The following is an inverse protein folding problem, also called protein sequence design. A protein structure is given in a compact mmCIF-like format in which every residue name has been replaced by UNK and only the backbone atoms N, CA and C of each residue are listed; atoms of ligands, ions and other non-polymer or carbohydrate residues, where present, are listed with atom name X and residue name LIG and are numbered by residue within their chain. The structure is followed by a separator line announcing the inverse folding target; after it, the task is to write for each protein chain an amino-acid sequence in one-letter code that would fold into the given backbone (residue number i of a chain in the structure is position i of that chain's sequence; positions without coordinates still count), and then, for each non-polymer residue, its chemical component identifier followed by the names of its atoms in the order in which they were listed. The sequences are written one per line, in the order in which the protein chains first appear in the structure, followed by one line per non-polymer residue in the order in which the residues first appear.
data_IF_614866926620
#
_entry.id   IF_614866926620
#
_cell.length_a   1.000
_cell.length_b   1.000
_cell.length_c   1.000
_cell.angle_alpha   90.00
_cell.angle_beta   90.00
_cell.angle_gamma   90.00
#
_symmetry.space_group_name_H-M   'P 1'
#
loop_
_entity.id
_entity.type
_entity.pdbx_description
1 polymer ?
#
# COMPACT_ATOMS: atom_id res chain seq x y z
N UNK A 1 16.07 -33.75 -0.61
CA UNK A 1 15.89 -32.21 0.55
C UNK A 1 15.86 -30.35 -0.71
N UNK A 2 14.78 -30.78 -0.88
CA UNK A 2 14.65 -29.33 -1.69
C UNK A 2 14.13 -28.24 -1.23
N UNK A 3 15.01 -27.19 -1.14
CA UNK A 3 14.83 -26.16 -1.02
C UNK A 3 14.33 -25.09 -1.79
N UNK A 4 13.17 -25.05 -1.81
CA UNK A 4 12.72 -24.65 -3.17
C UNK A 4 12.55 -22.91 -2.78
N UNK A 5 13.32 -22.12 -3.36
CA UNK A 5 13.37 -20.45 -3.96
C UNK A 5 12.03 -19.73 -3.76
N UNK A 6 11.94 -18.76 -2.98
CA UNK A 6 10.38 -18.68 -2.39
C UNK A 6 10.38 -17.30 -3.27
N UNK A 7 10.80 -16.99 -4.44
CA UNK A 7 10.31 -15.62 -5.02
C UNK A 7 8.80 -15.71 -5.66
N UNK A 8 8.17 -14.36 -5.42
CA UNK A 8 7.22 -14.31 -6.10
C UNK A 8 7.43 -14.11 -7.40
N UNK A 9 6.98 -15.05 -8.58
CA UNK A 9 7.09 -15.08 -9.95
C UNK A 9 6.63 -14.00 -11.22
N UNK A 10 5.70 -12.97 -10.24
CA UNK A 10 4.55 -11.77 -10.26
C UNK A 10 5.43 -10.40 -10.35
N UNK A 11 6.55 -10.35 -8.80
CA UNK A 11 6.84 -8.86 -8.66
C UNK A 11 8.39 -9.03 -8.58
N UNK A 12 8.98 -10.54 -8.45
CA UNK A 12 10.31 -10.27 -8.08
C UNK A 12 10.77 -10.50 -6.98
N UNK A 13 9.81 -9.94 -5.94
CA UNK A 13 10.18 -9.10 -4.71
C UNK A 13 10.69 -10.76 -3.95
N UNK A 14 11.66 -10.58 -3.30
CA UNK A 14 12.42 -11.19 -2.64
C UNK A 14 12.01 -11.20 -1.06
N UNK A 15 11.55 -11.95 -0.31
CA UNK A 15 11.10 -12.78 0.89
C UNK A 15 12.49 -12.50 1.99
N UNK A 16 13.23 -12.52 1.54
CA UNK A 16 14.83 -12.34 2.76
C UNK A 16 15.27 -10.79 2.44
N UNK A 17 14.56 -9.81 2.95
CA UNK A 17 15.29 -8.43 2.95
C UNK A 17 15.37 -8.50 4.88
N UNK A 18 16.91 -9.58 5.53
CA UNK A 18 17.74 -9.13 6.38
C UNK A 18 18.45 -10.05 6.69
N UNK A 19 19.76 -9.85 6.51
CA UNK A 19 21.01 -10.59 7.20
C UNK A 19 22.19 -9.42 7.16
N UNK A 20 21.75 -8.30 7.47
CA UNK A 20 23.17 -7.64 8.34
C UNK A 20 23.11 -7.18 9.43
N UNK A 21 23.67 -7.70 10.27
CA UNK A 21 24.54 -7.51 11.92
C UNK A 21 25.23 -8.30 12.50
N UNK A 22 26.44 -8.78 12.11
CA UNK A 22 27.24 -9.00 13.25
C UNK A 22 29.13 -9.25 13.11
N UNK A 23 29.79 -8.54 12.70
CA UNK A 23 31.17 -8.87 12.34
C UNK A 23 32.27 -9.81 13.59
N UNK A 24 32.79 -10.67 12.27
CA UNK A 24 34.25 -11.56 13.05
C UNK A 24 33.62 -12.60 13.97
N UNK A 25 34.48 -13.65 13.69
CA UNK A 25 36.00 -14.03 12.96
C UNK A 25 36.66 -15.67 13.37
N UNK A 26 37.29 -15.99 12.42
CA UNK A 26 38.40 -17.20 12.53
C UNK A 26 37.70 -18.09 11.90
N UNK A 27 38.17 -19.16 10.70
CA UNK A 27 39.57 -19.80 10.58
C UNK A 27 39.00 -21.59 10.86
N UNK A 28 39.11 -22.16 9.51
CA UNK A 28 39.42 -23.47 9.67
C UNK A 28 38.91 -24.25 9.05
N UNK A 29 39.42 -24.78 7.55
CA UNK A 29 40.57 -25.79 7.10
C UNK A 29 39.65 -26.74 6.33
N UNK A 30 40.01 -26.68 5.29
CA UNK A 30 39.86 -27.96 4.05
C UNK A 30 39.11 -29.52 4.49
N UNK A 31 39.29 -29.78 3.52
CA UNK A 31 39.47 -30.44 2.22
C UNK A 31 38.60 -30.68 0.76
N UNK A 32 39.18 -31.06 -0.18
CA UNK A 32 38.72 -31.67 -1.46
C UNK A 32 37.85 -33.06 -1.08
N UNK A 33 36.90 -33.45 -2.39
CA UNK A 33 36.64 -34.46 -3.38
C UNK A 33 35.91 -33.52 -4.50
N UNK A 34 36.33 -34.40 -5.67
CA UNK A 34 36.16 -34.49 -6.81
C UNK A 34 34.90 -35.61 -7.32
N UNK A 35 34.40 -35.48 -8.56
CA UNK A 35 33.01 -35.63 -8.71
C UNK A 35 33.55 -37.30 -9.27
N UNK A 36 32.16 -37.77 -9.20
CA UNK A 36 31.64 -39.03 -9.76
C UNK A 36 30.68 -39.13 -11.15
N UNK A 37 30.84 -39.37 -12.25
CA UNK A 37 30.06 -39.39 -13.46
C UNK A 37 29.31 -40.66 -13.26
N UNK A 38 27.57 -40.67 -13.59
CA UNK A 38 27.21 -41.61 -14.63
C UNK A 38 26.00 -41.59 -15.06
N UNK A 39 26.34 -41.81 -16.58
CA UNK A 39 25.37 -41.96 -17.62
C UNK A 39 24.45 -42.88 -17.26
N UNK A 40 23.21 -43.40 -17.55
CA UNK A 40 22.74 -44.50 -18.36
C UNK A 40 21.37 -44.12 -18.70
N UNK A 41 21.00 -44.11 -19.92
CA UNK A 41 19.99 -44.55 -20.69
C UNK A 41 18.97 -45.64 -20.18
N UNK A 42 17.63 -45.56 -20.57
CA UNK A 42 16.99 -46.45 -20.62
C UNK A 42 15.34 -45.94 -21.01
N UNK A 43 15.44 -46.68 -22.50
CA UNK A 43 14.18 -46.19 -23.39
C UNK A 43 13.05 -47.28 -22.79
N UNK A 44 11.83 -46.86 -22.79
CA UNK A 44 10.32 -47.52 -23.07
C UNK A 44 9.54 -48.22 -21.94
N UNK A 45 8.65 -47.57 -22.31
CA UNK A 45 7.46 -47.95 -22.87
C UNK A 45 6.06 -47.14 -22.71
N UNK A 46 5.39 -47.15 -24.17
CA UNK A 46 4.06 -46.62 -23.67
C UNK A 46 2.82 -47.50 -23.23
N UNK A 47 2.09 -47.27 -22.42
CA UNK A 47 0.85 -47.43 -22.25
C UNK A 47 -0.50 -46.35 -22.71
N UNK A 48 -1.21 -46.82 -23.71
CA UNK A 48 -2.11 -46.18 -23.58
C UNK A 48 -3.53 -46.44 -22.62
N UNK A 49 -3.91 -44.73 -22.51
CA UNK A 49 -5.25 -44.89 -21.50
C UNK A 49 -5.58 -43.70 -22.47
N UNK A 50 -7.09 -44.46 -22.43
CA UNK A 50 -8.34 -43.47 -23.36
C UNK A 50 -8.41 -42.17 -22.85
N UNK A 51 -9.05 -41.84 -24.07
CA UNK A 51 -9.82 -40.18 -24.19
C UNK A 51 -10.95 -40.35 -23.48
N UNK A 52 -10.97 -39.45 -22.47
CA UNK A 52 -12.54 -38.65 -22.53
C UNK A 52 -12.15 -36.98 -22.08
N UNK A 53 -12.01 -36.13 -22.80
CA UNK A 53 -11.29 -34.64 -22.58
C UNK A 53 -12.13 -34.01 -23.88
N UNK A 54 -13.19 -33.09 -23.32
CA UNK A 54 -14.11 -31.92 -24.36
C UNK A 54 -13.27 -31.07 -23.88
N UNK A 55 -12.03 -31.19 -24.88
CA UNK A 55 -11.19 -29.70 -24.94
C UNK A 55 -12.17 -28.66 -25.97
N UNK A 56 -13.03 -27.76 -25.17
CA UNK A 56 -13.60 -26.65 -26.38
C UNK A 56 -12.76 -26.00 -27.03
N UNK A 57 -11.64 -26.17 -27.99
CA UNK A 57 -10.96 -25.36 -28.52
C UNK A 57 -11.62 -23.69 -28.47
N UNK A 58 -11.41 -22.96 -27.65
CA UNK A 58 -11.87 -21.35 -27.37
C UNK A 58 -10.95 -20.90 -28.22
N UNK A 59 -11.17 -20.32 -29.83
CA UNK A 59 -10.52 -19.97 -30.31
C UNK A 59 -10.13 -18.55 -30.01
N UNK A 60 -9.19 -17.83 -29.15
CA UNK A 60 -9.04 -16.30 -29.07
C UNK A 60 -9.93 -15.42 -29.46
N UNK A 61 -10.67 -15.18 -29.12
CA UNK A 61 -11.80 -13.82 -29.61
C UNK A 61 -10.38 -12.17 -29.91
N UNK A 62 -10.08 -12.18 -30.78
CA UNK A 62 -9.36 -10.81 -31.30
C UNK A 62 -10.36 -9.87 -31.32
N UNK A 63 -10.58 -9.23 -30.21
CA UNK A 63 -11.56 -8.33 -29.73
C UNK A 63 -11.02 -6.55 -30.21
N UNK A 64 -11.61 -6.20 -31.29
CA UNK A 64 -10.90 -4.81 -31.64
C UNK A 64 -11.38 -4.07 -30.64
N UNK A 65 -12.39 -3.95 -29.98
CA UNK A 65 -12.21 -3.00 -28.83
C UNK A 65 -11.46 -2.69 -27.33
N UNK A 66 -10.68 -3.48 -27.52
CA UNK A 66 -9.37 -3.85 -26.58
C UNK A 66 -8.54 -2.68 -26.76
N UNK A 67 -8.12 -2.47 -27.96
CA UNK A 67 -7.19 -2.10 -28.86
C UNK A 67 -7.78 -0.06 -28.53
N UNK A 68 -8.91 -0.30 -29.11
CA UNK A 68 -9.52 0.79 -28.28
C UNK A 68 -9.54 1.37 -27.21
N UNK A 69 -9.93 0.48 -25.85
CA UNK A 69 -9.79 1.15 -24.82
C UNK A 69 -8.30 1.50 -24.06
N UNK A 70 -7.47 1.14 -24.35
CA UNK A 70 -5.82 1.27 -24.49
C UNK A 70 -6.05 2.48 -25.36
N UNK A 71 -6.40 2.64 -26.16
CA UNK A 71 -5.66 4.05 -26.83
C UNK A 71 -6.71 5.27 -26.54
N UNK A 72 -8.05 4.96 -25.80
CA UNK A 72 -8.72 6.47 -25.28
C UNK A 72 -7.86 7.22 -25.07
N UNK A 73 -8.11 8.45 -25.00
CA UNK A 73 -7.31 9.33 -24.45
C UNK A 73 -7.77 9.98 -23.04
N UNK A 74 -6.45 10.79 -22.48
CA UNK A 74 -6.62 11.00 -20.99
C UNK A 74 -7.98 11.79 -20.90
N UNK A 75 -8.25 12.66 -22.06
CA UNK A 75 -9.09 13.48 -21.81
C UNK A 75 -10.95 13.07 -21.44
N UNK A 76 -10.84 11.88 -21.90
CA UNK A 76 -12.16 10.80 -22.18
C UNK A 76 -12.24 10.60 -20.80
N UNK A 77 -11.25 10.17 -20.13
CA UNK A 77 -11.30 9.09 -18.59
C UNK A 77 -10.98 10.59 -17.61
N UNK A 78 -10.77 11.62 -18.09
CA UNK A 78 -11.39 12.89 -17.23
C UNK A 78 -12.34 13.31 -16.65
N UNK A 79 -13.49 13.16 -17.96
CA UNK A 79 -14.45 13.36 -17.97
C UNK A 79 -15.48 12.23 -17.52
N UNK A 80 -15.36 11.40 -17.01
CA UNK A 80 -15.21 10.29 -17.01
C UNK A 80 -15.34 10.25 -15.28
N UNK A 81 -14.46 10.84 -14.75
CA UNK A 81 -13.41 10.68 -13.78
C UNK A 81 -14.11 11.90 -12.96
N UNK A 82 -14.15 13.11 -13.51
CA UNK A 82 -14.69 14.50 -12.93
C UNK A 82 -15.70 14.66 -11.82
N UNK A 83 -16.63 14.02 -12.26
CA UNK A 83 -17.70 14.20 -11.32
C UNK A 83 -17.90 13.01 -10.10
N UNK A 84 -16.91 12.02 -9.89
CA UNK A 84 -16.64 10.61 -9.03
C UNK A 84 -15.75 11.24 -8.07
N UNK A 85 -14.89 12.32 -8.67
CA UNK A 85 -13.74 13.57 -7.75
C UNK A 85 -14.09 13.87 -6.60
N UNK A 86 -15.60 14.88 -6.74
CA UNK A 86 -15.58 15.69 -6.34
C UNK A 86 -16.59 16.36 -5.97
N UNK A 87 -17.65 16.81 -5.73
CA UNK A 87 -19.02 17.48 -6.07
C UNK A 87 -18.98 18.11 -7.16
N UNK A 88 -19.75 18.92 -8.28
CA UNK A 88 -19.38 19.79 -9.05
C UNK A 88 -19.62 20.81 -8.28
N UNK A 89 -18.92 21.51 -8.61
CA UNK A 89 -19.52 23.22 -7.67
C UNK A 89 -19.05 23.48 -6.07
N UNK A 90 -19.01 22.29 -5.30
CA UNK A 90 -18.03 22.70 -3.73
C UNK A 90 -17.03 22.85 -3.83
N UNK A 91 -17.04 23.85 -2.83
CA UNK A 91 -15.91 24.59 -2.56
C UNK A 91 -15.17 24.86 -1.30
N UNK A 92 -15.82 23.17 -0.55
CA UNK A 92 -15.27 22.39 0.41
C UNK A 92 -15.45 20.68 0.43
N UNK A 93 -14.94 20.21 1.19
CA UNK A 93 -15.02 18.66 1.67
C UNK A 93 -16.50 18.48 2.25
N UNK A 94 -17.21 17.62 1.40
CA UNK A 94 -18.19 17.06 2.43
C UNK A 94 -18.44 16.25 4.22
N UNK A 95 -19.22 16.51 4.73
CA UNK A 95 -19.42 15.64 5.65
C UNK A 95 -20.01 14.25 5.64
N UNK A 96 -19.40 13.45 6.47
CA UNK A 96 -20.39 12.24 7.00
C UNK A 96 -21.74 12.06 7.25
N UNK A 97 -22.45 11.10 6.71
CA UNK A 97 -23.82 11.54 7.46
C UNK A 97 -23.91 11.20 8.96
N UNK A 98 -22.49 10.53 9.73
CA UNK A 98 -22.53 9.84 10.73
C UNK A 98 -21.10 10.59 11.11
N UNK A 99 -20.93 10.72 12.44
CA UNK A 99 -19.60 11.17 12.86
C UNK A 99 -19.10 9.86 13.67
N UNK A 100 -17.63 9.93 13.42
CA UNK A 100 -16.58 8.94 13.86
C UNK A 100 -16.10 9.04 14.59
N UNK A 101 -15.32 8.74 16.10
CA UNK A 101 -14.26 8.75 16.87
C UNK A 101 -13.41 7.94 17.17
N UNK A 102 -12.81 7.22 15.99
CA UNK A 102 -11.50 6.24 15.81
C UNK A 102 -11.48 6.14 14.27
N UNK A 103 -10.13 5.98 13.82
CA UNK A 103 -9.71 5.94 12.92
C UNK A 103 -8.62 4.92 12.63
N UNK A 104 -8.75 3.74 11.96
CA UNK A 104 -7.50 2.73 11.66
C UNK A 104 -7.14 2.57 10.52
N UNK A 105 -5.67 1.59 10.54
CA UNK A 105 -5.29 1.96 8.99
C UNK A 105 -5.27 0.49 8.55
N UNK A 106 -5.18 0.03 7.87
CA UNK A 106 -4.40 -1.34 7.02
C UNK A 106 -3.84 -0.61 5.32
N UNK A 107 -2.76 -1.47 4.53
CA UNK A 107 -2.35 -1.37 3.83
C UNK A 107 -2.02 -2.93 2.89
N UNK A 108 -2.01 -2.99 2.15
CA UNK A 108 -1.53 -4.15 1.58
C UNK A 108 -1.77 -5.54 1.85
N UNK A 109 -3.53 -5.19 2.38
CA UNK A 109 -4.10 -6.56 1.96
C UNK A 109 -4.14 -7.78 1.56
N UNK A 110 -3.35 -8.08 0.11
CA UNK A 110 -3.64 -8.95 -0.75
C UNK A 110 -4.42 -10.13 -0.52
N UNK A 111 -5.91 -9.62 -0.34
CA UNK A 111 -6.94 -10.71 -0.10
C UNK A 111 -7.13 -11.84 -0.88
N UNK A 112 -6.41 -11.67 -2.36
CA UNK A 112 -5.97 -13.15 -3.23
C UNK A 112 -5.35 -14.10 -3.29
N UNK A 113 -4.57 -14.39 -1.65
CA UNK A 113 -4.37 -14.71 -0.93
C UNK A 113 -5.12 -15.66 0.11
N UNK A 114 -5.41 -16.89 0.03
CA UNK A 114 -6.62 -17.35 0.22
C UNK A 114 -6.91 -17.78 2.25
N UNK A 115 -5.43 -16.90 2.79
CA UNK A 115 -5.45 -16.98 4.45
C UNK A 115 -6.02 -15.43 4.83
N UNK A 116 -5.48 -14.40 3.82
CA UNK A 116 -5.76 -12.86 3.84
C UNK A 116 -7.31 -12.86 3.79
N UNK A 117 -7.98 -13.36 2.70
CA UNK A 117 -9.10 -13.48 2.40
C UNK A 117 -10.32 -14.34 4.04
N UNK A 118 -9.84 -15.29 4.34
CA UNK A 118 -10.28 -15.85 5.58
C UNK A 118 -9.86 -14.83 6.99
N UNK A 119 -9.08 -14.44 7.35
CA UNK A 119 -8.75 -13.06 7.93
C UNK A 119 -9.91 -12.20 7.87
N UNK A 120 -10.37 -11.81 7.10
CA UNK A 120 -10.86 -10.56 6.64
C UNK A 120 -12.52 -11.10 7.08
N UNK A 121 -12.93 -12.20 6.60
CA UNK A 121 -14.23 -12.63 6.92
C UNK A 121 -14.45 -12.81 8.24
N UNK A 122 -13.41 -13.28 8.62
CA UNK A 122 -12.96 -13.68 10.80
C UNK A 122 -13.23 -12.15 11.40
N UNK A 123 -13.18 -10.96 10.73
CA UNK A 123 -12.97 -9.44 11.82
C UNK A 123 -14.13 -9.64 12.07
N UNK A 124 -14.37 -9.13 14.00
CA UNK A 124 -15.22 -8.42 14.29
C UNK A 124 -16.12 -7.38 13.94
N UNK A 125 -16.98 -7.13 14.01
CA UNK A 125 -17.82 -5.78 13.57
C UNK A 125 -17.60 -4.70 14.51
N UNK A 126 -17.10 -3.49 13.90
CA UNK A 126 -16.81 -2.23 14.59
C UNK A 126 -17.73 -0.95 13.79
N UNK A 127 -18.43 -0.91 13.78
CA UNK A 127 -19.15 0.16 13.01
C UNK A 127 -19.31 1.62 13.01
N UNK A 128 -18.51 1.49 14.48
CA UNK A 128 -18.12 3.37 15.63
C UNK A 128 -16.89 3.57 14.85
N UNK A 129 -16.15 2.39 13.71
CA UNK A 129 -14.70 2.68 13.58
C UNK A 129 -14.44 2.93 11.94
N UNK A 130 -13.67 4.25 11.57
CA UNK A 130 -13.24 4.27 10.15
C UNK A 130 -12.13 3.93 9.94
N UNK A 131 -12.15 2.80 8.36
CA UNK A 131 -10.80 2.02 8.27
C UNK A 131 -10.53 2.94 7.32
N UNK A 132 -9.66 3.22 7.18
CA UNK A 132 -8.37 3.72 5.81
C UNK A 132 -7.36 2.83 4.94
N UNK A 133 -7.71 2.02 3.91
CA UNK A 133 -7.10 1.02 3.41
C UNK A 133 -5.95 1.49 2.30
N UNK A 134 -4.88 1.64 2.05
CA UNK A 134 -3.72 2.39 1.65
C UNK A 134 -3.23 1.51 0.51
N UNK A 135 -3.97 1.17 -0.21
CA UNK A 135 -3.91 0.20 -1.57
C UNK A 135 -3.46 -1.42 -1.23
N UNK A 136 -3.12 -2.04 -2.43
CA UNK A 136 -3.04 -3.56 -2.66
C UNK A 136 -4.22 -4.16 -1.60
N UNK A 137 -5.34 -4.14 -2.14
CA UNK A 137 -6.17 -4.77 -1.77
C UNK A 137 -6.67 -6.14 -2.51
N UNK A 138 -6.20 -6.13 -3.72
CA UNK A 138 -6.10 -7.05 -4.46
C UNK A 138 -6.03 -7.12 -5.84
N UNK A 139 -5.67 -8.17 -6.81
CA UNK A 139 -5.54 -7.91 -7.72
C UNK A 139 -6.51 -7.79 -8.99
N UNK A 140 -7.64 -8.83 -8.64
CA UNK A 140 -8.82 -8.96 -9.32
C UNK A 140 -9.90 -7.65 -9.23
N UNK A 141 -10.89 -7.53 -10.17
CA UNK A 141 -11.73 -6.89 -9.93
C UNK A 141 -13.09 -7.18 -9.08
N UNK A 142 -13.41 -8.83 -9.26
CA UNK A 142 -13.83 -9.47 -8.61
C UNK A 142 -13.67 -9.80 -6.82
N UNK A 143 -12.55 -10.14 -6.53
CA UNK A 143 -11.60 -9.84 -5.42
C UNK A 143 -11.75 -8.20 -4.87
N UNK A 144 -11.15 -7.70 -5.17
CA UNK A 144 -11.44 -6.15 -5.18
C UNK A 144 -12.70 -5.69 -4.72
N UNK A 145 -13.68 -6.34 -5.24
CA UNK A 145 -15.38 -5.84 -4.54
C UNK A 145 -15.64 -6.50 -3.53
N UNK A 146 -15.45 -8.11 -3.58
CA UNK A 146 -15.29 -9.11 -2.68
C UNK A 146 -15.04 -8.48 -0.93
N UNK A 147 -14.06 -8.22 -1.33
CA UNK A 147 -13.19 -7.66 -0.23
C UNK A 147 -13.16 -6.42 0.81
N UNK A 148 -14.00 -5.52 -0.16
CA UNK A 148 -14.27 -4.10 0.02
C UNK A 148 -15.82 -4.07 0.92
N UNK A 149 -17.04 -5.34 0.19
CA UNK A 149 -18.18 -5.66 0.39
C UNK A 149 -17.65 -5.96 1.82
N UNK A 150 -16.74 -7.12 2.27
CA UNK A 150 -17.14 -7.91 3.54
C UNK A 150 -16.20 -6.90 4.41
N UNK A 151 -15.73 -5.67 4.56
CA UNK A 151 -15.12 -5.02 5.19
C UNK A 151 -16.40 -3.68 5.25
N UNK A 152 -16.92 -3.08 4.56
CA UNK A 152 -18.14 -2.63 4.39
C UNK A 152 -18.92 -3.05 5.40
N UNK A 153 -19.25 -4.84 5.87
CA UNK A 153 -19.85 -5.17 7.12
C UNK A 153 -18.98 -5.21 8.28
N UNK A 154 -17.95 -5.03 8.29
CA UNK A 154 -17.12 -4.73 9.56
C UNK A 154 -16.66 -3.23 10.31
N UNK A 155 -16.81 -2.38 9.60
CA UNK A 155 -16.41 -0.85 9.60
C UNK A 155 -17.29 -0.26 9.05
N UNK A 156 -17.49 1.08 10.28
CA UNK A 156 -18.74 2.02 9.66
C UNK A 156 -18.69 3.15 8.58
N UNK A 157 -17.13 3.13 8.22
CA UNK A 157 -17.11 3.68 7.30
C UNK A 157 -15.03 3.02 6.46
N UNK A 158 -15.03 3.19 5.47
CA UNK A 158 -14.24 3.21 4.52
C UNK A 158 -13.44 4.50 3.70
N UNK A 159 -12.53 4.49 3.94
CA UNK A 159 -11.18 5.29 3.03
C UNK A 159 -10.42 4.93 2.25
N UNK A 160 -10.18 4.30 1.13
CA UNK A 160 -9.57 3.49 0.02
C UNK A 160 -9.12 4.50 -1.01
N UNK A 161 -7.69 4.44 -1.44
CA UNK A 161 -7.01 4.45 -2.67
C UNK A 161 -6.39 3.03 -3.42
N UNK A 162 -6.48 3.06 -4.26
CA UNK A 162 -5.58 1.77 -5.05
C UNK A 162 -4.63 1.72 -5.11
N UNK A 163 -3.51 0.65 -5.17
CA UNK A 163 -2.19 0.37 -4.81
C UNK A 163 -1.68 -0.16 -6.34
N UNK A 164 -0.22 -0.68 -6.89
CA UNK A 164 -0.15 -1.09 -7.80
C UNK A 164 -0.55 -2.42 -8.49
N UNK A 165 -1.34 -3.12 -7.29
CA UNK A 165 -1.87 -4.52 -7.41
C UNK A 165 -2.51 -3.96 -8.20
N UNK A 166 -3.98 -3.24 -8.24
CA UNK A 166 -4.85 -2.70 -8.38
C UNK A 166 -4.84 -2.68 -10.09
N UNK A 167 -4.04 -1.79 -10.57
CA UNK A 167 -3.51 -1.79 -11.78
C UNK A 167 -3.02 -2.25 -12.39
N UNK A 168 -2.73 -3.50 -12.42
CA UNK A 168 -2.11 -5.06 -12.95
C UNK A 168 -2.92 -5.24 -13.77
N UNK A 169 -3.02 -5.72 -15.10
CA UNK A 169 -4.45 -5.68 -16.04
C UNK A 169 -3.57 -7.07 -16.84
N UNK A 170 -4.46 -8.04 -17.24
CA UNK A 170 -5.13 -9.11 -17.81
C UNK A 170 -5.27 -8.71 -19.08
N UNK A 171 -4.86 -9.90 -20.12
CA UNK A 171 -5.33 -9.93 -21.42
C UNK A 171 -7.24 -9.97 -21.10
N UNK A 172 -7.97 -11.09 -20.55
CA UNK A 172 -8.86 -10.77 -19.83
C UNK A 172 -9.80 -9.96 -19.41
N UNK A 173 -9.35 -8.95 -19.10
CA UNK A 173 -9.45 -7.75 -17.89
C UNK A 173 -10.07 -6.71 -19.28
N UNK A 174 -10.10 -6.99 -20.61
CA UNK A 174 -10.21 -5.84 -21.50
C UNK A 174 -9.94 -4.72 -21.26
N UNK A 175 -9.05 -4.10 -20.73
CA UNK A 175 -8.94 -2.69 -19.92
C UNK A 175 -7.80 -2.62 -19.92
N UNK A 176 -7.26 -1.47 -20.17
CA UNK A 176 -5.83 -0.72 -19.36
C UNK A 176 -6.07 -0.07 -18.39
N UNK A 177 -4.45 -0.01 -17.49
CA UNK A 177 -4.46 0.07 -16.12
C UNK A 177 -5.74 1.11 -16.07
N UNK A 178 -5.57 2.42 -16.30
CA UNK A 178 -6.15 3.64 -15.99
C UNK A 178 -8.36 3.45 -16.22
N UNK A 179 -8.28 2.40 -16.75
CA UNK A 179 -9.88 2.02 -17.58
C UNK A 179 -9.90 0.99 -15.91
N UNK A 180 -9.19 0.20 -15.65
CA UNK A 180 -8.98 -0.46 -14.57
C UNK A 180 -9.62 0.37 -13.22
N UNK A 181 -8.83 1.36 -13.05
CA UNK A 181 -8.75 2.59 -11.98
C UNK A 181 -10.22 2.58 -11.78
N UNK A 182 -10.61 3.57 -12.97
CA UNK A 182 -11.60 4.24 -12.79
C UNK A 182 -13.11 3.20 -12.51
N UNK A 183 -13.04 1.41 -13.25
CA UNK A 183 -14.00 0.33 -12.62
C UNK A 183 -14.07 0.43 -10.97
N UNK A 184 -12.82 0.49 -10.52
CA UNK A 184 -12.50 0.43 -9.27
C UNK A 184 -13.42 1.45 -8.81
N UNK A 185 -12.69 3.08 -9.02
CA UNK A 185 -13.82 4.28 -8.09
C UNK A 185 -15.11 3.65 -8.14
N UNK A 186 -15.97 3.22 -9.50
CA UNK A 186 -17.47 2.73 -9.60
C UNK A 186 -17.90 1.95 -9.10
N UNK A 187 -17.07 0.58 -8.23
CA UNK A 187 -17.22 -0.06 -7.54
C UNK A 187 -17.07 0.43 -6.41
N UNK A 188 -16.19 1.06 -5.71
CA UNK A 188 -16.10 2.34 -4.58
C UNK A 188 -17.63 2.91 -4.48
N UNK A 189 -17.34 3.71 -5.43
CA UNK A 189 -19.46 4.45 -4.99
C UNK A 189 -20.60 3.27 -4.79
N UNK A 190 -20.17 2.33 -5.51
CA UNK A 190 -21.87 1.49 -5.66
C UNK A 190 -21.86 0.85 -4.20
N UNK A 191 -20.52 0.75 -3.52
CA UNK A 191 -20.48 0.23 -2.25
C UNK A 191 -20.47 1.10 -0.98
N UNK A 192 -20.32 2.55 -1.20
CA UNK A 192 -20.35 3.77 -0.25
C UNK A 192 -19.02 3.64 0.49
N UNK A 193 -17.91 3.16 -0.20
CA UNK A 193 -16.62 3.21 -0.44
C UNK A 193 -15.82 4.79 -0.48
N UNK A 194 -15.13 5.90 0.45
CA UNK A 194 -14.93 6.64 -0.02
C UNK A 194 -13.46 6.67 -0.61
N UNK A 195 -13.23 7.54 -1.84
CA UNK A 195 -12.39 7.71 -2.45
C UNK A 195 -12.00 8.66 -2.78
N UNK A 196 -12.89 9.74 -1.75
CA UNK A 196 -13.02 11.54 -1.60
C UNK A 196 -12.51 11.92 -0.44
N UNK A 197 -12.45 12.97 -0.21
CA UNK A 197 -12.31 13.51 0.84
C UNK A 197 -13.38 14.17 1.75
N UNK A 198 -13.68 14.01 3.06
CA UNK A 198 -14.74 14.16 3.51
C UNK A 198 -14.04 14.30 4.95
N UNK A 199 -14.91 15.30 5.59
CA UNK A 199 -15.11 15.22 7.76
C UNK A 199 -15.97 13.83 8.00
N UNK A 200 -15.14 13.03 8.55
CA UNK A 200 -15.48 12.04 9.61
C UNK A 200 -16.34 12.68 10.90
N UNK A 201 -15.84 13.90 11.27
CA UNK A 201 -16.57 14.61 12.23
C UNK A 201 -15.83 16.21 12.53
N UNK A 202 -16.48 16.94 13.57
CA UNK A 202 -16.39 18.30 13.36
C UNK A 202 -14.35 18.34 13.21
N UNK A 203 -14.00 17.72 14.44
CA UNK A 203 -12.42 17.56 14.42
C UNK A 203 -11.50 17.42 13.95
N UNK A 204 -11.89 16.42 12.76
CA UNK A 204 -11.18 15.15 11.88
C UNK A 204 -11.81 15.32 10.40
N UNK A 205 -10.88 15.18 9.82
CA UNK A 205 -11.07 14.93 7.85
C UNK A 205 -9.78 13.80 7.35
N UNK A 206 -10.78 13.21 6.62
CA UNK A 206 -10.01 12.14 5.75
C UNK A 206 -9.90 12.63 4.30
N UNK A 207 -8.56 12.94 3.40
CA UNK A 207 -8.21 13.04 2.01
C UNK A 207 -7.15 12.10 1.67
N UNK A 208 -8.16 11.25 1.02
CA UNK A 208 -7.35 10.34 0.04
C UNK A 208 -6.65 10.80 -1.44
N UNK A 209 -5.55 10.73 -1.07
CA UNK A 209 -4.56 10.98 -2.66
C UNK A 209 -4.10 10.02 -3.51
N UNK A 210 -4.51 10.20 -4.77
CA UNK A 210 -3.89 9.08 -5.90
C UNK A 210 -2.54 9.49 -5.86
N UNK A 211 -1.95 8.37 -6.00
CA UNK A 211 -0.45 9.03 -6.27
C UNK A 211 0.33 7.29 -7.18
N UNK A 212 1.46 7.87 -7.94
CA UNK A 212 2.23 6.38 -8.16
C UNK A 212 3.35 6.75 -8.11
N UNK A 213 4.88 6.83 -8.69
CA UNK A 213 6.32 6.88 -8.12
C UNK A 213 7.16 7.57 -9.17
N UNK A 214 8.20 8.22 -8.82
CA UNK A 214 9.31 8.58 -9.64
C UNK A 214 10.79 7.68 -9.19
N UNK A 215 11.61 8.07 -9.60
CA UNK A 215 13.00 7.92 -8.95
C UNK A 215 13.86 8.81 -8.28
N UNK A 216 12.83 9.90 -8.33
CA UNK A 216 13.12 10.90 -7.11
C UNK A 216 13.08 10.62 -5.70
N UNK A 217 12.50 10.03 -4.86
CA UNK A 217 12.03 9.99 -3.66
C UNK A 217 13.34 9.53 -2.58
N UNK A 218 14.56 8.73 -2.83
CA UNK A 218 15.18 8.80 -2.04
C UNK A 218 17.23 10.25 -2.95
N UNK A 219 17.23 10.75 -1.84
CA UNK A 219 18.66 11.84 -2.28
C UNK A 219 19.87 10.59 -2.97
N UNK A 220 20.10 11.58 -4.49
CA UNK A 220 21.45 10.70 -4.92
C UNK A 220 21.32 9.39 -5.36
N UNK A 221 19.86 9.02 -5.61
CA UNK A 221 19.43 7.77 -6.42
C UNK A 221 18.91 8.27 -7.51
N UNK A 222 19.51 7.39 -8.52
CA UNK A 222 18.97 7.79 -9.94
C UNK A 222 18.96 6.15 -10.53
N UNK A 223 17.54 6.29 -11.77
CA UNK A 223 18.08 5.12 -12.19
C UNK A 223 18.89 4.65 -13.71
N UNK A 224 19.33 3.22 -12.76
CA UNK A 224 20.71 2.93 -13.98
C UNK A 224 19.81 1.38 -14.41
N UNK A 225 20.56 1.07 -15.58
CA UNK A 225 20.24 -0.01 -16.33
C UNK A 225 20.53 -1.75 -15.54
N UNK A 226 20.88 -1.34 -14.24
CA UNK A 226 20.67 -2.96 -13.85
C UNK A 226 19.71 -2.25 -12.99
N UNK A 227 18.46 -1.85 -12.83
CA UNK A 227 17.35 -1.51 -12.02
C UNK A 227 16.18 -2.16 -12.69
N UNK A 228 15.49 -3.13 -12.00
CA UNK A 228 14.31 -3.97 -11.85
C UNK A 228 13.17 -3.83 -12.17
N UNK A 229 12.49 -4.22 -13.59
CA UNK A 229 11.49 -3.82 -14.38
C UNK A 229 10.65 -4.10 -13.26
N UNK A 230 9.54 -3.35 -12.78
CA UNK A 230 8.60 -3.12 -11.71
C UNK A 230 7.26 -2.89 -12.81
N UNK A 231 6.01 -3.39 -12.14
CA UNK A 231 4.63 -2.98 -12.52
C UNK A 231 4.43 -3.48 -13.92
N UNK A 232 5.46 -4.16 -14.40
CA UNK A 232 5.37 -5.05 -15.83
C UNK A 232 3.87 -5.28 -16.32
N UNK A 233 2.83 -5.44 -15.50
CA UNK A 233 1.87 -5.99 -16.04
C UNK A 233 0.52 -4.48 -16.13
N UNK A 234 1.40 -3.29 -15.70
CA UNK A 234 0.61 -2.43 -16.27
C UNK A 234 0.46 -1.81 -17.67
N UNK A 235 -0.88 -1.57 -18.28
CA UNK A 235 -1.06 -0.91 -19.47
C UNK A 235 -1.44 0.37 -19.75
N UNK A 236 -0.37 1.38 -20.28
CA UNK A 236 -1.48 2.81 -20.05
C UNK A 236 -1.65 3.58 -21.04
N UNK A 237 -2.71 3.87 -21.21
CA UNK A 237 -2.72 5.16 -22.61
C UNK A 237 -1.59 6.06 -22.74
N UNK A 238 -1.61 5.80 -24.00
CA UNK A 238 0.01 6.45 -24.56
C UNK A 238 0.09 7.99 -24.43
N UNK A 239 -1.18 9.02 -24.24
CA UNK A 239 -0.73 10.12 -23.69
C UNK A 239 -0.59 10.30 -22.23
N UNK A 240 -0.67 9.26 -21.41
CA UNK A 240 -0.06 9.39 -19.79
C UNK A 240 0.97 9.34 -20.00
N UNK A 241 1.59 7.96 -20.56
CA UNK A 241 3.18 7.97 -20.65
C UNK A 241 3.88 8.57 -21.45
N UNK A 242 3.31 10.00 -21.51
CA UNK A 242 4.65 11.12 -21.78
C UNK A 242 4.93 10.57 -24.15
N UNK A 243 4.18 9.63 -24.60
CA UNK A 243 4.07 9.13 -25.68
C UNK A 243 5.10 7.95 -26.14
N UNK A 244 5.59 7.60 -24.88
CA UNK A 244 6.73 6.51 -24.66
C UNK A 244 6.04 5.35 -24.62
N UNK A 245 6.89 3.89 -24.35
CA UNK A 245 6.11 2.58 -24.10
C UNK A 245 5.07 2.43 -23.08
N UNK A 246 3.51 1.98 -23.70
CA UNK A 246 2.40 1.86 -22.84
C UNK A 246 2.98 0.47 -22.02
N UNK A 247 3.83 0.00 -22.04
CA UNK A 247 4.15 -0.83 -20.90
C UNK A 247 5.32 -0.85 -19.83
N UNK A 248 5.61 0.42 -19.94
CA UNK A 248 6.64 1.39 -18.63
C UNK A 248 5.95 2.18 -18.16
N UNK A 249 5.63 1.49 -16.89
CA UNK A 249 5.15 1.01 -15.62
C UNK A 249 6.14 2.58 -14.98
N UNK A 250 6.68 2.89 -15.59
CA UNK A 250 7.72 4.01 -14.37
C UNK A 250 8.87 5.26 -14.97
N UNK A 251 7.53 5.30 -16.22
CA UNK A 251 7.99 6.86 -16.66
C UNK A 251 6.72 7.91 -15.62
N UNK A 252 7.59 9.02 -15.06
CA UNK A 252 7.30 9.80 -14.58
C UNK A 252 6.20 10.61 -14.86
N UNK A 253 6.05 10.83 -16.03
CA UNK A 253 4.80 11.21 -16.21
C UNK A 253 3.07 10.95 -15.86
N UNK A 254 3.01 9.19 -15.21
CA UNK A 254 2.06 8.61 -14.63
C UNK A 254 1.92 9.10 -13.68
N UNK A 255 3.05 9.31 -12.52
CA UNK A 255 2.91 10.25 -11.16
C UNK A 255 2.48 11.23 -11.47
N UNK A 256 2.59 12.21 -12.58
CA UNK A 256 2.30 13.44 -12.96
C UNK A 256 0.93 13.66 -13.48
N UNK A 257 0.36 12.22 -13.80
CA UNK A 257 -0.90 12.37 -14.17
C UNK A 257 -2.20 11.83 -13.05
N UNK A 258 -1.54 11.45 -12.08
CA UNK A 258 -1.78 10.70 -10.29
C UNK A 258 -2.01 12.49 -9.77
N UNK A 259 -0.84 12.94 -9.59
CA UNK A 259 -0.97 14.15 -8.92
C UNK A 259 -1.69 15.21 -9.35
N UNK A 260 -1.53 15.30 -10.54
CA UNK A 260 -2.40 16.25 -10.85
C UNK A 260 -4.60 16.11 -11.21
N UNK A 261 -4.34 14.52 -10.57
CA UNK A 261 -6.12 14.50 -10.30
C UNK A 261 -6.32 14.73 -8.79
N UNK A 262 -5.20 15.08 -8.47
CA UNK A 262 -5.79 15.64 -6.71
C UNK A 262 -5.68 16.80 -6.26
N UNK A 263 -5.27 17.46 -7.49
CA UNK A 263 -5.70 19.21 -7.59
C UNK A 263 -6.96 19.80 -6.90
N UNK A 264 -8.37 19.40 -7.30
CA UNK A 264 -9.10 20.07 -6.60
C UNK A 264 -9.38 19.73 -5.23
N UNK A 265 -8.92 18.17 -5.21
CA UNK A 265 -9.12 17.90 -3.44
C UNK A 265 -8.12 19.13 -2.54
N UNK A 266 -6.71 19.14 -2.77
CA UNK A 266 -6.14 20.06 -2.08
C UNK A 266 -6.21 21.29 -2.47
N UNK A 267 -6.76 21.78 -3.17
CA UNK A 267 -7.63 23.06 -2.90
C UNK A 267 -8.75 23.32 -2.72
N UNK A 268 -9.63 22.55 -2.39
CA UNK A 268 -10.79 22.53 -1.20
C UNK A 268 -10.27 22.29 0.27
N UNK A 269 -8.93 22.29 0.61
CA UNK A 269 -8.68 21.52 1.91
C UNK A 269 -8.70 23.03 2.85
N UNK A 270 -9.35 22.82 3.81
CA UNK A 270 -9.69 23.84 5.33
C UNK A 270 -8.21 24.87 5.31
N UNK A 271 -8.34 25.89 5.31
CA UNK A 271 -7.48 26.92 5.48
C UNK A 271 -7.00 26.45 6.86
N UNK A 272 -7.82 25.99 7.91
CA UNK A 272 -7.43 26.31 9.24
C UNK A 272 -6.43 24.94 9.45
N UNK A 273 -6.47 23.91 8.49
CA UNK A 273 -5.63 22.63 8.49
C UNK A 273 -4.51 22.99 8.11
N UNK A 274 -3.98 24.13 7.61
CA UNK A 274 -2.92 24.59 7.18
C UNK A 274 -2.17 25.60 8.44
N UNK A 275 -2.71 26.05 9.18
CA UNK A 275 -2.53 27.08 10.29
C UNK A 275 -2.12 25.84 11.52
N UNK A 276 -2.73 25.30 11.56
CA UNK A 276 -2.44 23.77 12.49
C UNK A 276 -1.07 23.04 11.93
N UNK A 277 -1.03 22.60 11.01
CA UNK A 277 0.49 21.97 10.56
C UNK A 277 1.23 23.24 10.46
N UNK A 278 1.42 24.07 10.56
CA UNK A 278 2.45 25.37 10.50
C UNK A 278 2.41 25.28 12.16
N UNK A 279 1.92 25.37 13.15
CA UNK A 279 1.98 25.23 14.89
C UNK A 279 2.71 24.08 15.32
N UNK A 280 2.08 22.56 14.51
CA UNK A 280 2.84 21.56 14.81
C UNK A 280 4.08 20.86 14.24
N UNK A 281 4.85 22.10 12.92
CA UNK A 281 5.97 21.91 12.70
C UNK A 281 7.21 22.82 13.04
N UNK A 282 6.98 23.98 13.95
CA UNK A 282 6.99 24.78 15.48
C UNK A 282 7.44 23.92 16.35
N UNK A 283 6.13 23.34 16.87
CA UNK A 283 6.18 22.54 18.22
C UNK A 283 8.04 21.39 18.04
N UNK A 284 7.35 20.79 16.66
CA UNK A 284 8.41 19.52 16.19
C UNK A 284 10.06 20.07 16.52
N UNK A 285 9.96 21.29 15.86
CA UNK A 285 11.48 22.46 15.34
C UNK A 285 11.99 22.50 16.78
N UNK A 286 11.23 22.95 18.07
CA UNK A 286 11.35 23.12 19.06
C UNK A 286 11.27 22.12 20.07
N UNK A 287 10.79 21.46 19.65
CA UNK A 287 11.12 20.04 20.54
C UNK A 287 12.51 19.00 20.52
N UNK A 288 12.73 19.35 19.08
CA UNK A 288 14.00 18.81 18.31
C UNK A 288 15.43 19.84 18.90
N UNK A 289 15.21 21.21 19.26
CA UNK A 289 16.33 21.88 19.66
C UNK A 289 16.41 21.77 20.95
N UNK A 290 15.27 21.55 22.23
CA UNK A 290 15.33 21.18 23.76
C UNK A 290 15.95 19.62 23.35
N UNK A 291 15.79 18.83 22.62
CA UNK A 291 16.39 17.31 22.79
C UNK A 291 17.73 17.79 22.85
N UNK A 292 18.45 18.31 21.39
CA UNK A 292 19.76 18.74 21.19
C UNK A 292 20.40 19.40 22.33
N UNK A 293 19.42 20.18 22.89
CA UNK A 293 20.38 20.70 24.12
C UNK A 293 19.87 20.32 25.88
N UNK A 294 19.54 19.09 25.66
CA UNK A 294 19.33 17.92 26.71
C UNK A 294 18.06 18.65 27.54
N UNK A 295 16.99 19.59 27.44
CA UNK A 295 16.12 19.92 27.89
C UNK A 295 15.18 19.25 27.65
N UNK A 296 13.61 19.14 28.77
CA UNK A 296 12.57 18.44 28.51
C UNK A 296 11.75 19.16 27.16
N UNK A 297 11.22 18.06 26.47
CA UNK A 297 10.09 18.73 24.80
C UNK A 297 9.34 20.21 25.96
N UNK A 298 8.80 20.76 24.78
CA UNK A 298 8.16 21.44 25.42
C UNK A 298 6.37 21.15 25.64
N UNK A 299 5.96 21.51 26.20
CA UNK A 299 4.12 21.42 26.86
C UNK A 299 3.43 21.50 25.65
N UNK A 300 2.73 20.16 25.09
CA UNK A 300 1.60 20.35 23.85
C UNK A 300 0.68 21.23 24.15
N UNK A 301 -0.20 21.82 23.75
CA UNK A 301 -1.11 22.38 23.95
C UNK A 301 -1.96 21.28 23.15
N UNK A 302 -3.30 21.12 24.49
CA UNK A 302 -4.45 20.22 24.16
C UNK A 302 -5.62 20.79 22.62
N UNK A 303 -5.13 21.99 22.47
CA UNK A 303 -5.96 22.87 21.68
C UNK A 303 -5.43 22.76 20.07
N UNK A 304 -5.78 21.81 19.67
CA UNK A 304 -5.30 22.71 17.59
C UNK A 304 -6.54 23.11 17.24
N UNK A 305 -5.61 24.65 16.56
CA UNK A 305 -6.86 25.73 15.99
C UNK A 305 -7.45 25.39 14.99
N UNK A 306 -8.07 23.86 14.81
CA UNK A 306 -8.24 23.90 12.81
C UNK A 306 -8.80 22.00 13.39
N UNK A 307 -9.18 21.18 11.99
CA UNK A 307 -9.49 20.30 12.08
C UNK A 307 -8.07 19.21 12.09
N UNK A 308 -7.70 17.76 12.33
CA UNK A 308 -7.02 17.07 11.78
C UNK A 308 -6.80 16.64 10.89
N UNK A 309 -6.41 16.81 9.88
CA UNK A 309 -6.66 16.56 8.53
C UNK A 309 -5.68 15.21 8.52
N UNK A 310 -6.23 13.88 7.98
CA UNK A 310 -5.42 12.75 7.79
C UNK A 310 -5.24 12.82 5.78
N UNK A 311 -4.08 12.04 5.42
CA UNK A 311 -4.01 11.70 4.30
C UNK A 311 -3.95 10.56 3.86
N UNK A 312 -4.14 9.86 2.81
CA UNK A 312 -3.47 9.01 2.73
C UNK A 312 -2.96 8.72 1.55
N UNK A 313 -1.63 7.80 0.89
CA UNK A 313 -1.51 7.37 -0.68
C UNK A 313 -1.53 5.84 -0.44
N UNK A 314 -1.27 5.45 -1.63
CA UNK A 314 -0.39 3.81 -1.55
C UNK A 314 0.85 4.19 -1.49
N UNK A 315 1.65 4.94 -2.29
CA UNK A 315 3.03 5.14 -2.43
C UNK A 315 3.63 5.60 -1.02
N UNK A 316 5.49 5.82 -1.05
CA UNK A 316 5.85 6.06 -0.53
C UNK A 316 6.62 7.57 -0.56
N UNK A 317 5.82 8.93 0.54
CA UNK A 317 5.90 9.96 0.28
C UNK A 317 7.00 10.60 0.55
N UNK A 318 7.90 9.35 1.54
CA UNK A 318 9.86 9.99 1.84
C UNK A 318 10.20 9.29 2.07
N UNK A 319 11.58 9.53 2.14
CA UNK A 319 13.03 8.65 1.62
C UNK A 319 13.01 8.19 3.32
N UNK A 320 12.62 8.97 4.46
CA UNK A 320 13.02 8.39 5.37
C UNK A 320 12.27 7.59 5.97
N UNK A 321 10.38 7.38 5.57
CA UNK A 321 9.91 6.27 5.84
C UNK A 321 10.32 4.50 4.75
N UNK A 322 11.46 4.92 4.42
CA UNK A 322 11.61 3.62 3.28
C UNK A 322 13.24 3.51 3.95
N UNK A 323 13.31 2.04 4.80
CA UNK A 323 14.47 1.19 5.44
C UNK A 323 14.63 0.20 4.77
N UNK A 324 14.13 -0.24 3.42
CA UNK A 324 14.15 -1.03 2.36
C UNK A 324 15.42 -0.98 1.56
N UNK A 325 15.63 -1.89 0.53
CA UNK A 325 16.77 -1.94 -0.48
C UNK A 325 17.17 -0.90 -1.48
N UNK A 326 18.22 -0.53 -1.64
CA UNK A 326 18.24 0.83 -2.69
C UNK A 326 17.91 0.30 -3.96
N UNK A 327 17.87 -1.19 -4.50
CA UNK A 327 17.75 -1.38 -5.61
C UNK A 327 16.05 -1.24 -6.20
N UNK A 328 15.19 -1.03 -4.86
CA UNK A 328 13.52 -0.79 -5.36
C UNK A 328 13.58 0.90 -5.21
N UNK A 329 14.47 1.15 -4.45
CA UNK A 329 14.23 3.14 -4.23
C UNK A 329 13.60 3.60 -5.22
N UNK A 330 13.70 3.33 -6.28
CA UNK A 330 13.33 3.85 -8.04
C UNK A 330 11.96 3.84 -8.51
N UNK A 331 11.12 2.59 -7.57
CA UNK A 331 9.55 2.29 -7.76
C UNK A 331 8.67 2.70 -6.21
N UNK A 332 9.85 3.15 -5.24
CA UNK A 332 8.79 3.07 -3.81
C UNK A 332 7.56 4.35 -3.53
N UNK A 333 8.14 5.33 -4.49
CA UNK A 333 7.44 6.68 -4.31
C UNK A 333 7.97 7.97 -4.71
N UNK A 334 7.17 9.03 -4.15
CA UNK A 334 8.12 10.27 -5.05
C UNK A 334 7.81 11.68 -3.53
N UNK A 335 8.71 12.54 -4.03
CA UNK A 335 8.67 13.64 -3.00
C UNK A 335 7.36 14.57 -3.22
N UNK A 336 7.06 14.19 -4.71
CA UNK A 336 5.60 15.40 -4.54
C UNK A 336 4.45 14.56 -3.72
N UNK A 337 4.26 13.32 -3.30
CA UNK A 337 3.23 13.13 -2.50
C UNK A 337 3.11 13.76 -1.42
N UNK A 338 4.45 13.67 -0.56
CA UNK A 338 5.06 14.53 0.41
C UNK A 338 4.42 16.37 0.34
N UNK A 339 4.93 16.90 -0.57
CA UNK A 339 4.27 18.52 -1.14
C UNK A 339 3.13 18.54 -1.07
N UNK A 340 2.21 17.59 -1.67
CA UNK A 340 0.87 17.34 -2.01
C UNK A 340 0.00 17.38 -0.30
N UNK A 341 0.72 16.21 0.91
CA UNK A 341 0.25 16.05 2.38
C UNK A 341 0.44 17.56 2.78
N UNK A 342 1.40 17.79 2.79
CA UNK A 342 1.86 18.95 3.40
C UNK A 342 0.88 20.54 2.90
N UNK A 343 0.91 20.30 1.36
CA UNK A 343 -0.33 21.53 0.94
C UNK A 343 -1.68 21.41 0.98
N UNK A 344 -2.18 20.32 2.22
CA UNK A 344 -3.46 20.12 2.67
C UNK A 344 -3.62 20.84 3.91
N UNK A 345 -2.52 20.71 5.06
CA UNK A 345 -2.40 20.82 6.21
C UNK A 345 -2.48 19.08 7.09
N UNK A 346 -2.17 18.48 6.35
CA UNK A 346 -1.80 16.92 6.85
C UNK A 346 -0.93 17.11 7.98
N UNK A 347 -1.80 15.99 9.22
CA UNK A 347 -1.07 16.08 10.34
C UNK A 347 -0.86 14.31 10.96
N UNK A 348 -1.30 13.69 9.83
CA UNK A 348 -1.19 12.23 9.56
C UNK A 348 -1.21 11.97 8.87
N UNK A 349 -0.30 11.16 7.73
CA UNK A 349 0.01 10.26 6.21
C UNK A 349 -0.27 9.03 6.46
N UNK A 350 -1.19 8.50 6.05
CA UNK A 350 -1.09 6.55 5.53
C UNK A 350 -0.61 6.05 4.08
N UNK A 351 0.30 5.22 4.25
CA UNK A 351 0.73 4.88 3.43
C UNK A 351 0.99 3.11 2.86
N UNK A 352 1.18 2.52 1.97
CA UNK A 352 1.31 1.22 1.84
C UNK A 352 3.00 1.09 1.46
N UNK A 353 2.27 -0.30 -0.14
CA UNK A 353 3.29 -0.73 -1.03
C UNK A 353 4.39 -1.18 -0.59
N UNK A 354 5.29 -0.95 0.58
CA UNK A 354 6.75 -1.42 0.71
C UNK A 354 6.22 -2.90 1.64
N UNK A 355 5.53 -3.05 2.06
CA UNK A 355 5.44 -4.02 3.22
C UNK A 355 6.31 -4.31 4.36
N UNK A 356 6.88 -2.55 4.81
CA UNK A 356 7.38 -2.11 5.81
C UNK A 356 6.89 -1.58 6.90
N UNK A 357 6.13 -2.35 8.05
CA UNK A 357 6.02 -1.39 9.27
C UNK A 357 6.66 0.06 9.35
N UNK A 358 5.94 0.89 9.08
CA UNK A 358 6.13 2.39 9.58
C UNK A 358 5.14 3.13 10.56
N UNK A 359 5.87 3.73 11.63
CA UNK A 359 5.09 4.64 12.14
C UNK A 359 6.49 5.85 12.91
N UNK A 360 6.20 7.18 12.35
CA UNK A 360 6.84 8.04 12.60
C UNK A 360 6.79 9.60 12.21
N UNK A 361 7.05 10.10 13.43
CA UNK A 361 6.99 11.86 13.12
C UNK A 361 8.33 12.14 12.18
N UNK A 362 7.69 13.15 11.05
CA UNK A 362 8.96 14.07 10.71
C UNK A 362 8.07 15.16 10.60
N UNK A 363 9.02 16.43 10.87
CA UNK A 363 8.23 18.01 11.23
C UNK A 363 6.79 18.00 11.07
N UNK A 364 6.59 17.58 12.21
CA UNK A 364 5.21 17.86 12.66
C UNK A 364 3.82 17.33 11.95
N UNK A 365 4.28 16.21 11.20
CA UNK A 365 3.82 14.96 10.55
C UNK A 365 3.64 13.72 10.78
N UNK A 366 2.64 13.07 11.10
CA UNK A 366 2.82 11.64 11.63
C UNK A 366 2.92 10.54 10.42
N UNK A 367 4.00 9.74 9.86
CA UNK A 367 3.70 9.23 8.88
C UNK A 367 3.59 7.77 9.18
N UNK A 368 2.49 6.90 8.87
CA UNK A 368 2.28 5.43 9.11
C UNK A 368 2.24 4.36 8.06
N UNK A 369 2.83 3.09 8.04
CA UNK A 369 2.11 2.40 7.22
C UNK A 369 2.02 1.38 7.30
N UNK A 370 1.06 0.32 7.86
CA UNK A 370 0.70 -0.40 8.70
C UNK A 370 -0.19 -1.47 7.64
N UNK A 371 1.32 -2.80 7.12
CA UNK A 371 0.33 -3.91 6.09
C UNK A 371 0.28 -4.42 6.73
N UNK A 372 -0.83 -5.53 6.10
CA UNK A 372 -1.21 -6.55 6.91
C UNK A 372 -0.11 -7.34 5.58
N UNK A 373 0.16 -7.34 4.65
CA UNK A 373 1.49 -8.13 4.08
C UNK A 373 0.98 -9.20 3.28
N UNK A 374 1.75 -10.06 2.76
CA UNK A 374 1.67 -11.46 2.35
C UNK A 374 1.81 -11.99 3.78
N UNK A 375 0.87 -13.52 3.67
CA UNK A 375 0.69 -14.49 4.92
C UNK A 375 2.00 -14.84 5.45
N UNK A 376 3.47 -15.02 4.86
CA UNK A 376 4.24 -15.63 5.29
C UNK A 376 5.36 -14.04 5.50
N UNK A 377 4.95 -13.35 5.56
CA UNK A 377 5.69 -11.79 6.48
C UNK A 377 5.75 -11.92 7.53
N UNK A 378 7.04 -11.46 8.28
CA UNK A 378 7.33 -12.26 9.40
C UNK A 378 7.08 -10.72 10.66
N UNK A 379 6.49 -9.87 10.13
CA UNK A 379 6.29 -8.76 10.50
C UNK A 379 4.91 -8.46 10.22
N UNK A 380 3.67 -9.38 9.93
CA UNK A 380 2.56 -9.28 9.79
C UNK A 380 1.97 -9.44 10.94
N UNK A 381 1.00 -8.22 11.07
CA UNK A 381 -0.15 -7.79 12.11
C UNK A 381 -1.84 -8.00 11.79
N UNK A 382 -2.17 -8.45 12.04
CA UNK A 382 -3.57 -8.85 12.20
C UNK A 382 -4.44 -8.04 12.45
N UNK A 383 -4.16 -7.24 13.33
CA UNK A 383 -5.18 -6.04 13.39
C UNK A 383 -4.85 -4.54 13.20
N UNK A 384 -5.64 -4.10 12.98
CA UNK A 384 -5.28 -2.72 12.30
C UNK A 384 -4.74 -1.98 13.29
N UNK A 385 -3.86 -0.28 12.57
CA UNK A 385 -3.31 -0.03 13.44
C UNK A 385 -4.59 1.38 13.91
N UNK A 386 -4.28 1.67 15.01
CA UNK A 386 -4.82 3.46 15.00
C UNK A 386 -3.91 4.48 15.22
N UNK A 387 -4.63 5.55 14.41
CA UNK A 387 -3.73 6.92 13.82
C UNK A 387 -4.15 7.53 14.20
N UNK A 388 -5.72 8.07 14.26
CA UNK A 388 -6.68 8.72 15.20
C UNK A 388 -7.52 8.61 16.24
N UNK A 389 -8.01 9.40 17.11
CA UNK A 389 -8.86 9.63 18.20
C UNK A 389 -8.49 8.21 19.59
N UNK A 390 -9.06 8.29 20.58
CA UNK A 390 -8.92 7.07 21.82
C UNK A 390 -9.59 6.06 21.25
N UNK A 391 -8.85 5.04 21.09
CA UNK A 391 -9.21 3.60 21.63
C UNK A 391 -9.55 3.26 23.05
N UNK A 392 -10.77 3.69 23.14
CA UNK A 392 -11.74 3.20 24.38
C UNK A 392 -10.74 1.63 24.24
N UNK A 393 -9.30 0.97 25.02
CA UNK A 393 -8.46 -0.14 25.13
C UNK A 393 -9.62 -1.19 24.91
N UNK A 394 -9.64 -1.54 23.52
CA UNK A 394 -10.16 -3.01 23.03
C UNK A 394 -9.15 -4.01 23.67
N UNK A 395 -9.21 -4.14 25.11
CA UNK A 395 -8.60 -5.27 25.72
C UNK A 395 -8.43 -6.08 24.77
N UNK A 396 -7.29 -6.36 24.46
CA UNK A 396 -6.98 -7.77 23.62
C UNK A 396 -7.56 -8.69 24.67
N UNK A 397 -8.59 -9.84 24.13
CA UNK A 397 -9.13 -11.01 24.81
C UNK A 397 -7.49 -11.06 24.92
N UNK A 398 -7.23 -11.89 25.89
CA UNK A 398 -5.96 -13.04 25.95
C UNK A 398 -6.41 -14.18 24.75
N UNK A 399 -5.89 -14.57 23.96
CA UNK A 399 -5.26 -15.98 23.19
C UNK A 399 -5.87 -16.64 24.16
N UNK A 400 -6.76 -17.79 23.95
CA UNK A 400 -7.05 -18.95 24.65
C UNK A 400 -5.40 -19.84 25.05
N UNK A 401 -5.55 -19.61 27.23
CA UNK A 401 -4.35 -20.77 27.35
C UNK A 401 -3.62 -21.36 26.76
N UNK A 402 -4.71 -22.24 25.84
CA UNK A 402 -3.54 -22.99 25.63
C UNK A 402 -2.43 -23.03 24.25
N UNK A 403 -2.27 -21.56 24.28
CA UNK A 403 -0.90 -21.49 23.49
C UNK A 403 -0.04 -21.15 24.16
N UNK A 404 0.16 -21.43 25.55
CA UNK A 404 1.44 -20.71 26.90
C UNK A 404 1.64 -22.08 26.85
N UNK A 405 2.52 -22.39 25.79
CA UNK A 405 3.27 -24.27 26.21
C UNK A 405 4.86 -23.48 25.59
N UNK A 406 5.87 -23.79 26.34
CA UNK A 406 7.19 -23.31 26.17
C UNK A 406 8.00 -22.50 25.19
N UNK A 407 8.26 -21.43 25.46
CA UNK A 407 10.28 -21.42 25.18
C UNK A 407 10.54 -20.02 26.25
N UNK A 408 11.47 -20.70 27.68
CA UNK A 408 12.20 -20.08 28.36
C UNK A 408 12.42 -20.49 29.63
N UNK A 409 13.14 -21.75 29.99
CA UNK A 409 13.80 -21.64 31.26
C UNK A 409 14.79 -22.84 31.28
N UNK A 410 16.13 -22.75 30.80
CA UNK A 410 17.24 -23.07 31.41
C UNK A 410 18.39 -22.29 30.75
N UNK A 411 18.92 -21.36 31.51
CA UNK A 411 20.30 -20.77 31.12
C UNK A 411 20.53 -19.80 32.16
N UNK A 412 20.40 -19.76 33.42
CA UNK A 412 21.36 -19.06 34.59
C UNK A 412 21.44 -19.63 35.43
N UNK A 413 22.86 -20.56 36.27
CA UNK A 413 23.28 -20.07 37.26
C UNK A 413 24.05 -21.75 37.07
N UNK A 414 25.47 -21.15 37.24
CA UNK A 414 26.76 -22.16 37.55
C UNK A 414 27.56 -22.38 38.73
N UNK A 415 28.07 -23.86 39.15
CA UNK A 415 28.69 -23.95 39.44
C UNK A 415 28.03 -23.78 41.28
N UNK A 416 29.31 -25.36 42.32
CA UNK A 416 30.36 -25.55 42.36
C UNK A 416 30.86 -26.91 40.99
#
# INVERSE_FOLDING_TARGET
MDVGDSRCARCGCNVTAHVLWKPKSKEHEGKDVEPDQHMKAHESKTKAASKHEVAATVKPVENPLLEKAISLPKEIMLERWRPMDMDPGSQEWPRLSQDFTEVVTWSDLHSDMGKNMTHLKQLPACQDTVLLLAGDVASSLETIETSLRLLQDKFGAIFYVPGNHELWVTKKDGLSSVHKFLAILEICEKLGVHTRPAFINANCAVCPLFSWYKDNLVDGFSRGMADIPFDMQTQWPWDITGRGDTNDAQQPEIADFFASLNQRRLGCAPAAALAALRKAEEIAAEAKQAQLEGKPPPKQSKDSDGPFVITMSHFLPRQECYPGPRRLCGVMGCREIDQQVRSCGSRCHVFGHSHIMCDREVNGIRYVQHPLGYPNDYHRQSAPKSVWGSSKVRREEPLSKDARINFGKKYSQGNP
#
